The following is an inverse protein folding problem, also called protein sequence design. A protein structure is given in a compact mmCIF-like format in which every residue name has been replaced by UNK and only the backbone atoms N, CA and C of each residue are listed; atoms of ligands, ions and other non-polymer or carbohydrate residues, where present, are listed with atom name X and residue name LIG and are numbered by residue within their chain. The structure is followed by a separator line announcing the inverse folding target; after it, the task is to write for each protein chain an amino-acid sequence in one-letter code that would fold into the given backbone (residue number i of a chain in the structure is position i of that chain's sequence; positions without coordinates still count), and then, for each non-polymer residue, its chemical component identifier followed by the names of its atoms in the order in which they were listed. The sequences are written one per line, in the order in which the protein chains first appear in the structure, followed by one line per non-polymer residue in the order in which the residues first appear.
data_IF_347012503895
#
_entry.id   IF_347012503895
#
_cell.length_a   1.000
_cell.length_b   1.000
_cell.length_c   1.000
_cell.angle_alpha   90.00
_cell.angle_beta   90.00
_cell.angle_gamma   90.00
#
_symmetry.space_group_name_H-M   'P 1'
#
loop_
_entity.id
_entity.type
_entity.pdbx_description
1 polymer ?
#
# COMPACT_ATOMS: atom_id res chain seq x y z
N UNK A 1 35.72 -13.13 -6.68
CA UNK A 1 34.45 -13.18 -7.43
C UNK A 1 33.26 -12.18 -7.59
N UNK A 2 32.88 -11.74 -8.75
CA UNK A 2 32.25 -10.79 -9.31
C UNK A 2 30.49 -10.76 -8.38
N UNK A 3 30.44 -9.64 -8.15
CA UNK A 3 28.78 -9.47 -6.83
C UNK A 3 27.54 -9.84 -8.07
N UNK A 4 27.82 -9.29 -9.10
CA UNK A 4 27.21 -10.26 -10.12
C UNK A 4 27.20 -11.41 -10.45
N UNK A 5 27.76 -12.29 -10.13
CA UNK A 5 27.83 -13.80 -10.10
C UNK A 5 27.25 -14.43 -9.04
N UNK A 6 27.03 -13.98 -8.49
CA UNK A 6 27.22 -14.45 -6.59
C UNK A 6 25.17 -13.90 -7.17
N UNK A 7 24.69 -13.14 -7.30
CA UNK A 7 23.56 -12.50 -7.65
C UNK A 7 22.87 -13.84 -9.09
N UNK A 8 23.45 -13.90 -9.79
CA UNK A 8 23.26 -15.00 -10.50
C UNK A 8 22.89 -15.79 -10.25
N UNK A 9 23.68 -16.99 -9.49
CA UNK A 9 23.78 -17.97 -8.80
C UNK A 9 22.30 -18.56 -7.84
N UNK A 10 22.45 -16.94 -7.13
CA UNK A 10 21.22 -16.91 -6.01
C UNK A 10 19.93 -17.06 -6.54
N UNK A 11 19.66 -16.38 -7.62
CA UNK A 11 18.72 -15.81 -8.53
C UNK A 11 18.37 -17.08 -8.98
N UNK A 12 19.10 -18.17 -9.76
CA UNK A 12 19.17 -19.23 -10.23
C UNK A 12 18.00 -20.61 -9.14
N UNK A 13 19.00 -20.49 -7.62
CA UNK A 13 18.41 -21.37 -6.88
C UNK A 13 17.37 -21.12 -6.45
N UNK A 14 16.87 -20.08 -6.14
CA UNK A 14 16.06 -19.62 -5.83
C UNK A 14 14.76 -19.75 -6.97
N UNK A 15 14.96 -19.66 -7.91
CA UNK A 15 13.93 -20.23 -9.21
C UNK A 15 13.36 -21.71 -9.10
N UNK A 16 14.76 -22.70 -8.96
CA UNK A 16 15.13 -24.01 -9.14
C UNK A 16 13.91 -24.16 -7.61
N UNK A 17 14.44 -23.86 -6.62
CA UNK A 17 13.85 -24.18 -5.36
C UNK A 17 11.96 -23.91 -5.49
N UNK A 18 11.99 -22.35 -5.85
CA UNK A 18 10.50 -22.38 -5.76
C UNK A 18 9.53 -23.56 -6.70
N UNK A 19 10.45 -23.69 -8.37
CA UNK A 19 9.82 -24.64 -9.30
C UNK A 19 9.55 -25.99 -8.09
N UNK A 20 10.30 -26.45 -7.81
CA UNK A 20 10.80 -27.89 -7.03
C UNK A 20 9.35 -27.83 -6.06
N UNK A 21 9.14 -26.88 -5.36
CA UNK A 21 7.91 -26.85 -4.28
C UNK A 21 6.99 -26.25 -5.25
N UNK A 22 6.41 -26.50 -6.45
CA UNK A 22 5.39 -25.72 -6.76
C UNK A 22 5.17 -27.57 -7.31
N UNK A 23 5.91 -28.02 -8.15
CA UNK A 23 5.78 -29.21 -8.25
C UNK A 23 5.46 -30.70 -7.44
N UNK A 24 6.50 -30.33 -6.42
CA UNK A 24 5.85 -31.23 -5.43
C UNK A 24 4.26 -31.31 -4.31
N UNK A 25 3.63 -30.60 -5.14
CA UNK A 25 2.26 -30.14 -4.76
C UNK A 25 2.44 -29.70 -3.20
N UNK A 26 2.81 -29.42 -2.68
CA UNK A 26 2.92 -28.99 -1.61
C UNK A 26 2.55 -27.72 -1.21
N UNK A 27 2.20 -26.85 -1.87
CA UNK A 27 1.99 -25.66 -1.92
C UNK A 27 0.39 -25.67 -2.90
N UNK A 28 -0.58 -25.25 -1.89
CA UNK A 28 -2.01 -25.09 -2.84
C UNK A 28 -2.28 -24.14 -4.11
N UNK A 29 -2.98 -23.86 -4.80
CA UNK A 29 -2.85 -23.43 -6.37
C UNK A 29 -3.41 -22.07 -5.95
N UNK A 30 -4.53 -21.90 -4.97
CA UNK A 30 -4.95 -20.95 -4.61
C UNK A 30 -3.90 -19.97 -3.24
N UNK A 31 -2.65 -20.60 -2.50
CA UNK A 31 -1.74 -19.43 -2.37
C UNK A 31 -1.15 -19.22 -3.08
N UNK A 32 -0.64 -19.59 -4.15
CA UNK A 32 0.19 -19.04 -5.57
C UNK A 32 -0.57 -18.13 -6.12
N UNK A 33 -1.82 -18.04 -6.27
CA UNK A 33 -2.56 -16.92 -6.86
C UNK A 33 -2.58 -15.93 -5.82
N UNK A 34 -2.39 -16.24 -4.79
CA UNK A 34 -2.26 -15.29 -3.81
C UNK A 34 -0.98 -14.12 -3.82
N UNK A 35 -0.31 -15.00 -3.69
CA UNK A 35 1.41 -15.09 -3.86
C UNK A 35 1.64 -13.78 -4.67
N UNK A 36 0.87 -14.95 -6.14
CA UNK A 36 1.09 -13.37 -7.61
C UNK A 36 0.19 -12.57 -7.35
N UNK A 37 -0.64 -12.46 -6.71
CA UNK A 37 -1.89 -11.09 -6.57
C UNK A 37 -1.02 -10.44 -5.57
N UNK A 38 -0.41 -10.38 -4.58
CA UNK A 38 0.79 -9.96 -3.67
C UNK A 38 1.82 -9.26 -4.13
N UNK A 39 2.16 -9.78 -5.13
CA UNK A 39 3.11 -9.39 -6.28
C UNK A 39 2.84 -8.20 -7.02
N UNK A 40 2.08 -8.38 -7.61
CA UNK A 40 1.23 -7.48 -8.56
C UNK A 40 0.98 -6.07 -7.74
N UNK A 41 0.38 -6.14 -6.69
CA UNK A 41 -0.10 -4.90 -6.00
C UNK A 41 1.19 -4.27 -5.27
N UNK A 42 2.68 -4.95 -4.74
CA UNK A 42 3.36 -4.57 -4.94
C UNK A 42 4.21 -3.38 -5.76
N UNK A 43 3.70 -4.59 -7.06
CA UNK A 43 4.58 -3.67 -8.31
C UNK A 43 3.84 -2.33 -8.67
N UNK A 44 2.03 -2.45 -8.42
CA UNK A 44 1.40 -1.19 -8.65
C UNK A 44 1.23 -0.06 -7.90
N UNK A 45 1.22 -0.43 -6.73
CA UNK A 45 1.53 0.74 -5.59
C UNK A 45 3.46 1.40 -5.76
N UNK A 46 3.97 0.39 -6.35
CA UNK A 46 5.47 1.02 -6.63
C UNK A 46 5.55 1.76 -7.75
N UNK A 47 4.91 1.85 -8.79
CA UNK A 47 4.59 2.44 -10.31
C UNK A 47 3.68 3.67 -9.52
N UNK A 48 2.61 3.21 -9.06
CA UNK A 48 1.90 4.42 -8.28
C UNK A 48 2.93 5.68 -7.98
N UNK A 49 3.05 5.37 -6.55
CA UNK A 49 4.59 5.86 -5.89
C UNK A 49 5.81 6.99 -6.67
N UNK A 50 5.72 6.03 -8.06
CA UNK A 50 6.73 6.81 -8.89
C UNK A 50 6.33 7.80 -9.53
N UNK A 51 5.06 7.81 -10.04
CA UNK A 51 4.26 8.55 -11.00
C UNK A 51 3.66 9.81 -10.28
N UNK A 52 3.18 9.71 -9.42
CA UNK A 52 3.16 10.66 -8.33
C UNK A 52 3.64 11.34 -7.28
N UNK A 53 4.95 10.92 -7.55
CA UNK A 53 6.44 11.36 -7.11
C UNK A 53 6.89 11.37 -5.62
N UNK A 54 6.36 10.31 -5.20
CA UNK A 54 5.15 10.82 -3.42
C UNK A 54 5.72 9.17 -2.83
N UNK A 55 6.99 8.96 -2.98
CA UNK A 55 7.58 7.38 -2.48
C UNK A 55 8.07 7.77 -1.10
N UNK A 56 7.31 7.90 -0.07
CA UNK A 56 7.47 7.89 1.41
C UNK A 56 7.57 6.21 2.07
N UNK A 57 9.00 6.09 2.07
CA UNK A 57 9.80 4.70 2.21
C UNK A 57 8.59 4.36 3.62
N UNK A 58 8.40 5.40 4.69
CA UNK A 58 7.61 4.47 5.50
C UNK A 58 6.09 3.96 5.25
N UNK A 59 5.61 4.77 4.19
CA UNK A 59 4.25 4.35 4.25
C UNK A 59 4.04 3.22 3.51
N UNK A 60 5.40 2.65 2.21
CA UNK A 60 5.70 1.68 1.33
C UNK A 60 5.96 0.17 2.58
N UNK A 61 7.16 0.73 3.96
CA UNK A 61 7.17 -0.38 4.84
C UNK A 61 5.79 -0.76 5.58
N UNK A 62 5.29 0.17 5.74
CA UNK A 62 3.48 0.30 6.52
C UNK A 62 2.94 -0.97 5.51
N UNK A 63 2.74 -0.52 4.03
CA UNK A 63 2.15 -1.73 2.72
C UNK A 63 2.72 -2.62 3.25
N UNK A 64 4.17 -2.95 3.44
CA UNK A 64 4.90 -4.42 3.08
C UNK A 64 4.77 -5.41 4.67
N UNK A 65 4.41 -4.09 5.87
CA UNK A 65 3.74 -4.71 7.10
C UNK A 65 2.27 -6.10 7.25
N UNK A 66 1.93 -4.76 6.30
CA UNK A 66 0.08 -5.37 6.24
C UNK A 66 0.34 -7.09 5.35
N UNK A 67 1.49 -6.59 4.07
CA UNK A 67 1.22 -8.09 3.56
C UNK A 67 1.62 -9.24 4.57
N UNK A 68 2.74 -8.99 5.13
CA UNK A 68 3.79 -9.64 5.94
C UNK A 68 2.25 -10.43 7.13
N UNK A 69 1.64 -9.81 7.26
CA UNK A 69 0.17 -10.55 8.34
C UNK A 69 -0.40 -11.07 7.47
N UNK A 70 -1.06 -10.90 6.43
CA UNK A 70 -1.21 -11.82 5.27
C UNK A 70 -0.87 -13.45 5.57
N UNK A 71 0.56 -13.32 5.09
CA UNK A 71 1.25 -14.52 5.15
C UNK A 71 1.58 -15.13 6.24
N UNK A 72 1.58 -14.60 7.37
CA UNK A 72 0.97 -15.10 8.53
C UNK A 72 -0.60 -16.12 8.90
N UNK A 73 -1.37 -15.13 8.04
CA UNK A 73 -2.97 -15.52 8.48
C UNK A 73 -2.86 -16.54 8.14
N UNK A 74 -2.81 -16.59 6.63
CA UNK A 74 -2.20 -17.93 5.65
C UNK A 74 -1.49 -19.10 6.11
N UNK A 75 -0.32 -18.92 7.26
CA UNK A 75 0.30 -19.66 7.40
C UNK A 75 -0.53 -20.89 8.33
N UNK A 76 -1.24 -19.86 9.33
CA UNK A 76 -1.99 -19.98 10.54
C UNK A 76 -3.08 -21.15 9.53
N UNK A 77 -3.46 -20.42 8.51
CA UNK A 77 -4.65 -21.31 7.81
C UNK A 77 -4.26 -22.80 6.89
N UNK A 78 -3.32 -22.99 6.55
CA UNK A 78 -2.68 -23.87 6.04
C UNK A 78 -2.16 -25.27 7.36
N UNK A 79 -2.21 -24.39 8.43
CA UNK A 79 -1.42 -25.18 10.03
C UNK A 79 -3.09 -25.75 9.80
N UNK A 80 -4.17 -24.63 10.33
CA UNK A 80 -5.89 -25.34 10.63
C UNK A 80 -5.85 -26.55 9.45
N UNK A 81 -6.11 -26.12 8.37
CA UNK A 81 -6.09 -27.54 7.08
C UNK A 81 -5.76 -28.90 7.00
N UNK A 82 -4.27 -28.90 8.08
CA UNK A 82 -3.29 -29.55 7.95
C UNK A 82 -3.77 -30.77 9.30
N UNK A 83 -3.71 -29.76 10.13
CA UNK A 83 -4.47 -30.28 11.84
C UNK A 83 -6.13 -30.80 11.02
N UNK A 84 -7.39 -30.37 10.27
CA UNK A 84 -8.36 -31.40 10.11
C UNK A 84 -8.03 -32.58 9.55
N UNK A 85 -7.02 -32.93 8.44
CA UNK A 85 -6.72 -33.29 7.60
C UNK A 85 -6.07 -34.79 8.57
N UNK A 86 -5.82 -34.51 9.85
CA UNK A 86 -5.03 -35.87 10.50
C UNK A 86 -6.03 -36.01 11.82
N UNK A 87 -7.17 -34.97 11.74
CA UNK A 87 -8.32 -36.10 12.55
C UNK A 87 -9.27 -36.43 11.89
N UNK A 88 -9.01 -36.82 10.66
CA UNK A 88 -9.76 -37.50 9.52
C UNK A 88 -10.75 -37.00 9.12
N UNK A 89 -10.70 -35.66 8.97
CA UNK A 89 -11.55 -34.78 8.77
C UNK A 89 -10.97 -34.14 7.28
N UNK A 90 -11.62 -34.56 5.88
CA UNK A 90 -10.68 -34.14 4.51
C UNK A 90 -11.67 -33.18 4.29
N UNK A 91 -10.92 -31.96 4.06
CA UNK A 91 -11.82 -30.84 4.43
C UNK A 91 -11.67 -30.29 2.54
N UNK A 92 -11.01 -30.87 2.15
CA UNK A 92 -10.41 -30.96 0.75
C UNK A 92 -9.86 -30.08 -0.33
N UNK A 93 -8.93 -28.53 1.00
CA UNK A 93 -8.82 -27.22 0.59
C UNK A 93 -9.59 -26.91 0.71
N UNK A 94 -10.81 -26.84 1.06
CA UNK A 94 -11.73 -25.81 1.19
C UNK A 94 -11.12 -24.60 2.15
N UNK A 95 -10.60 -24.88 3.53
CA UNK A 95 -10.56 -23.86 4.67
C UNK A 95 -9.36 -22.77 3.64
N UNK A 96 -8.51 -23.45 3.31
CA UNK A 96 -7.18 -22.65 2.77
C UNK A 96 -7.60 -21.59 0.80
N UNK A 97 -8.70 -22.32 0.44
CA UNK A 97 -9.18 -22.16 -0.77
C UNK A 97 -10.19 -20.98 0.15
N UNK A 98 -10.63 -21.13 0.93
CA UNK A 98 -11.52 -19.76 1.48
C UNK A 98 -11.12 -18.77 1.74
N UNK A 99 -9.79 -18.96 2.80
CA UNK A 99 -9.09 -17.55 3.40
C UNK A 99 -8.08 -16.92 2.40
N UNK A 100 -7.98 -17.86 0.89
CA UNK A 100 -6.60 -17.33 0.13
C UNK A 100 -7.25 -16.19 -1.12
N UNK A 101 -8.76 -16.93 -1.14
CA UNK A 101 -9.76 -16.25 -2.16
C UNK A 101 -9.92 -14.80 -1.50
N UNK A 102 -10.26 -14.64 -0.14
CA UNK A 102 -10.64 -13.21 0.67
C UNK A 102 -9.27 -12.47 0.17
N UNK A 103 -7.89 -13.11 0.85
CA UNK A 103 -7.36 -11.86 0.55
C UNK A 103 -6.66 -12.01 -0.99
N UNK A 104 -7.12 -13.03 -1.89
CA UNK A 104 -6.98 -12.05 -3.41
C UNK A 104 -7.87 -11.46 -4.24
N UNK A 105 -8.92 -11.02 -3.33
CA UNK A 105 -10.07 -9.98 -3.70
C UNK A 105 -9.36 -9.17 -2.89
N UNK A 106 -9.16 -9.23 -1.73
CA UNK A 106 -8.31 -7.75 -1.37
C UNK A 106 -6.93 -7.46 -1.88
N UNK A 107 -6.35 -7.82 -2.43
CA UNK A 107 -5.16 -7.59 -3.41
C UNK A 107 -5.57 -7.15 -4.66
N UNK A 108 -6.38 -7.53 -5.08
CA UNK A 108 -7.49 -7.19 -5.91
C UNK A 108 -7.68 -5.51 -6.13
N UNK A 109 -7.99 -5.94 -5.30
CA UNK A 109 -9.24 -3.98 -4.40
C UNK A 109 -7.94 -3.24 -4.62
N UNK A 110 -6.82 -3.45 -3.64
CA UNK A 110 -5.65 -2.72 -4.04
C UNK A 110 -4.71 -2.22 -5.13
N UNK A 111 -4.92 -3.50 -6.48
CA UNK A 111 -4.37 -3.06 -7.50
C UNK A 111 -5.57 -2.33 -8.20
N UNK A 112 -6.79 -2.09 -7.96
CA UNK A 112 -7.75 -1.55 -8.80
C UNK A 112 -7.68 -0.19 -8.09
N UNK A 113 -7.11 -0.07 -6.69
CA UNK A 113 -7.28 1.72 -6.34
C UNK A 113 -5.46 2.50 -6.95
N UNK A 114 -4.09 1.33 -6.96
CA UNK A 114 -3.41 1.78 -7.51
C UNK A 114 -3.34 2.66 -8.94
N UNK A 115 -3.89 1.45 -9.53
CA UNK A 115 -4.74 1.44 -11.19
C UNK A 115 -5.51 2.83 -11.65
N UNK A 116 -6.36 3.20 -10.33
CA UNK A 116 -7.08 4.17 -10.09
C UNK A 116 -6.36 5.92 -10.12
N UNK A 117 -5.58 5.75 -9.18
CA UNK A 117 -4.82 6.90 -8.93
C UNK A 117 -3.79 7.08 -10.12
N UNK A 118 -3.19 6.34 -10.83
CA UNK A 118 -2.50 5.99 -12.02
C UNK A 118 -3.55 6.77 -12.93
N UNK A 119 -4.62 6.92 -13.04
CA UNK A 119 -5.35 7.45 -14.25
C UNK A 119 -5.93 6.55 -15.09
N UNK A 120 -6.11 5.47 -14.75
CA UNK A 120 -7.01 4.75 -15.67
C UNK A 120 -8.36 4.50 -15.26
N UNK A 121 -9.34 4.58 -16.65
CA UNK A 121 -10.95 5.01 -16.41
C UNK A 121 -11.29 3.79 -15.87
N UNK A 122 -12.18 3.80 -14.51
CA UNK A 122 -12.68 2.55 -13.74
C UNK A 122 -14.04 2.84 -13.66
N UNK A 123 -14.98 2.48 -14.03
CA UNK A 123 -16.48 2.49 -13.80
C UNK A 123 -16.86 3.49 -12.16
N UNK A 124 -17.60 4.26 -11.65
CA UNK A 124 -17.67 5.33 -11.05
C UNK A 124 -18.17 4.34 -9.77
N UNK A 125 -19.14 3.42 -10.19
CA UNK A 125 -19.33 2.52 -9.09
C UNK A 125 -19.02 1.85 -8.08
N UNK A 126 -17.24 1.31 -9.00
CA UNK A 126 -16.46 0.95 -8.41
C UNK A 126 -15.61 1.45 -7.24
N UNK A 127 -15.22 2.81 -7.91
CA UNK A 127 -14.26 4.24 -7.39
C UNK A 127 -15.15 4.24 -5.99
N UNK A 128 -16.15 4.66 -6.04
CA UNK A 128 -17.00 4.88 -5.13
C UNK A 128 -17.32 4.06 -3.86
N UNK A 129 -17.22 2.66 -4.07
CA UNK A 129 -17.08 1.57 -3.55
C UNK A 129 -15.72 1.08 -2.79
N UNK A 130 -15.22 1.48 -3.52
CA UNK A 130 -13.23 1.65 -2.91
C UNK A 130 -13.20 2.73 -2.11
N UNK A 131 -13.51 3.84 -2.42
CA UNK A 131 -13.57 5.14 -1.27
C UNK A 131 -14.36 5.04 -0.42
N UNK A 132 -15.55 4.32 -0.24
CA UNK A 132 -16.00 3.59 1.11
C UNK A 132 -15.25 2.72 2.16
N UNK A 133 -14.79 2.07 1.10
CA UNK A 133 -14.30 0.89 1.42
C UNK A 133 -12.86 0.82 2.33
N UNK A 134 -12.18 2.55 1.97
CA UNK A 134 -11.04 3.16 2.35
C UNK A 134 -11.30 3.98 3.99
N UNK A 135 -12.77 4.51 3.69
CA UNK A 135 -13.43 5.02 5.04
C UNK A 135 -13.94 3.59 6.14
N UNK A 136 -13.10 3.29 6.97
CA UNK A 136 -13.22 2.64 7.72
C UNK A 136 -14.97 2.69 8.01
N UNK A 137 -15.61 0.87 8.28
CA UNK A 137 -16.98 0.84 8.71
C UNK A 137 -17.39 1.58 9.96
N UNK A 138 -16.52 2.32 10.87
CA UNK A 138 -16.60 2.78 11.94
C UNK A 138 -16.76 4.36 12.07
N UNK A 139 -16.67 4.92 10.84
CA UNK A 139 -16.45 6.48 10.49
C UNK A 139 -15.50 7.21 11.23
N UNK A 140 -14.50 6.21 11.52
CA UNK A 140 -13.19 7.04 11.38
C UNK A 140 -11.85 6.69 10.91
N UNK A 141 -11.33 7.61 10.57
CA UNK A 141 -10.38 7.21 9.41
C UNK A 141 -9.21 6.63 10.24
N UNK A 142 -8.68 5.87 8.81
CA UNK A 142 -7.46 4.75 9.59
C UNK A 142 -6.30 5.91 9.51
N UNK A 143 -6.28 6.47 10.61
CA UNK A 143 -5.35 7.31 10.65
C UNK A 143 -4.05 6.42 11.23
N UNK A 144 -3.32 5.82 10.55
CA UNK A 144 -1.67 5.30 10.70
C UNK A 144 -1.37 6.20 11.73
N UNK A 145 -1.73 5.62 12.73
CA UNK A 145 -1.40 6.09 14.38
C UNK A 145 -0.39 7.57 14.26
N UNK A 146 -1.29 8.77 14.03
CA UNK A 146 -0.75 9.47 13.61
C UNK A 146 -0.67 10.07 15.09
N UNK A 147 0.18 9.80 16.12
CA UNK A 147 0.76 10.94 17.05
C UNK A 147 -0.42 12.03 16.98
N UNK A 148 -1.07 12.30 17.94
CA UNK A 148 -1.67 13.53 18.26
C UNK A 148 -0.96 14.64 17.92
N UNK A 149 0.56 14.36 18.84
CA UNK A 149 1.52 15.80 18.63
C UNK A 149 1.71 16.33 17.21
N UNK A 150 2.21 15.02 16.40
CA UNK A 150 2.59 15.83 14.69
C UNK A 150 1.04 16.35 14.25
N UNK A 151 -0.05 16.19 14.56
CA UNK A 151 -1.66 17.18 14.23
C UNK A 151 -1.06 18.73 14.39
N UNK A 152 -0.78 18.51 16.03
CA UNK A 152 -0.88 19.76 16.58
C UNK A 152 0.45 20.56 15.66
N UNK A 153 1.60 20.02 15.50
CA UNK A 153 3.00 20.87 14.90
C UNK A 153 2.69 20.63 13.32
N UNK A 154 1.83 20.19 12.76
CA UNK A 154 1.59 20.26 11.58
C UNK A 154 0.24 21.82 11.39
N UNK A 155 -0.78 21.82 12.42
CA UNK A 155 -1.58 22.93 12.63
C UNK A 155 -0.59 23.99 12.94
N UNK A 156 0.40 24.07 13.86
CA UNK A 156 1.53 25.18 14.46
C UNK A 156 2.02 25.75 13.15
N UNK A 157 3.23 24.28 12.39
CA UNK A 157 3.69 25.23 11.15
C UNK A 157 2.55 25.69 10.17
N UNK A 158 1.58 25.43 9.64
CA UNK A 158 0.58 26.21 9.03
C UNK A 158 0.12 26.86 9.23
N UNK A 159 0.15 27.53 10.71
CA UNK A 159 -0.40 28.95 11.16
C UNK A 159 1.17 29.70 10.87
N UNK A 160 2.03 29.32 10.85
CA UNK A 160 3.03 30.00 11.15
C UNK A 160 3.60 30.42 9.76
N UNK A 161 3.38 29.44 8.39
CA UNK A 161 3.37 29.85 7.41
C UNK A 161 2.56 31.08 6.93
N UNK A 162 1.26 30.60 7.27
CA UNK A 162 0.23 31.63 7.01
C UNK A 162 0.37 33.05 7.28
N UNK A 163 0.80 33.00 8.77
CA UNK A 163 1.10 34.44 9.15
C UNK A 163 2.47 34.99 8.44
N UNK A 164 3.38 34.13 8.58
CA UNK A 164 4.60 34.74 7.76
C UNK A 164 3.98 35.38 5.82
N UNK A 165 2.98 34.29 4.91
CA UNK A 165 2.66 35.08 3.83
C UNK A 165 1.89 36.06 4.00
N UNK A 166 0.64 36.17 5.05
CA UNK A 166 0.33 37.33 5.36
C UNK A 166 1.33 38.83 5.81
N UNK A 167 2.17 38.48 6.82
CA UNK A 167 3.70 39.38 7.04
C UNK A 167 3.42 39.82 5.37
N UNK A 168 4.18 39.44 4.68
CA UNK A 168 5.02 39.41 3.41
C UNK A 168 3.86 40.01 2.15
N UNK A 169 2.44 39.58 2.04
CA UNK A 169 1.32 40.54 1.52
C UNK A 169 1.50 41.98 1.98
N UNK A 170 1.53 42.23 2.98
CA UNK A 170 1.02 43.25 4.04
C UNK A 170 2.36 44.29 3.61
N UNK A 171 3.84 43.40 3.25
CA UNK A 171 4.65 44.63 3.09
C UNK A 171 4.83 44.85 1.57
N UNK A 172 4.42 44.35 0.59
CA UNK A 172 4.40 43.95 -0.67
C UNK A 172 3.41 45.46 -0.96
N UNK A 173 2.27 45.32 -0.41
CA UNK A 173 1.15 46.51 -0.05
C UNK A 173 1.72 47.68 -0.01
N UNK A 174 2.35 47.99 0.85
CA UNK A 174 2.95 48.79 1.85
C UNK A 174 3.91 49.54 0.63
N UNK A 175 5.12 49.09 0.05
CA UNK A 175 5.93 48.95 -1.60
C UNK A 175 4.75 49.60 -2.47
N UNK A 176 3.46 49.18 -2.67
CA UNK A 176 3.35 49.59 -3.96
C UNK A 176 2.45 51.22 -3.28
N UNK A 177 2.40 51.20 -2.61
CA UNK A 177 1.66 52.41 -2.23
C UNK A 177 2.86 53.12 -2.29
N UNK A 178 4.13 52.67 -1.64
CA UNK A 178 5.46 54.06 -1.43
C UNK A 178 5.49 54.36 -2.60
N UNK A 179 5.93 53.45 -3.93
CA UNK A 179 6.08 53.77 -5.42
C UNK A 179 4.64 54.37 -6.37
N UNK A 180 3.82 54.21 -5.77
CA UNK A 180 2.57 55.34 -6.17
C UNK A 180 2.60 56.72 -5.71
N UNK A 181 3.37 56.53 -4.74
CA UNK A 181 3.42 58.34 -4.18
C UNK A 181 4.89 59.13 -4.16
N UNK A 182 5.91 58.44 -4.97
CA UNK A 182 6.94 58.65 -5.52
C UNK A 182 6.89 59.31 -6.98
N UNK A 183 5.72 59.13 -7.83
CA UNK A 183 5.50 59.20 -9.08
C UNK A 183 4.90 60.85 -8.95
N UNK A 184 4.55 61.06 -8.20
CA UNK A 184 3.59 62.63 -8.16
C UNK A 184 4.23 64.21 -7.58
N UNK A 185 5.15 63.74 -7.39
CA UNK A 185 6.39 64.74 -7.35
C UNK A 185 7.31 65.50 -8.37
#
# INVERSE_FOLDING_TARGET
MVRWEVFAVKSILALVTGFTVYISGVINEATVILVFFMFLDFISGMLRGWLTKSLNSTIGLAGLIKKFAVIVILAMTAGLEYFFMHMGQDTGGLIILTVSSFFIVNEGLSILENCAQLGLPIPPILYNSLEKLNRDPSGKEQAIIRDPLLDKIDKAVLLKEVKQNQVEIASQELKKEEDQKGDDV
#
